data_IF_068650575528
#
_entry.id   IF_068650575528
#
_cell.length_a   1.000
_cell.length_b   1.000
_cell.length_c   1.000
_cell.angle_alpha   90.00
_cell.angle_beta   90.00
_cell.angle_gamma   90.00
#
_symmetry.space_group_name_H-M   'P 1'
#
loop_
_entity.id
_entity.type
_entity.pdbx_description
1 polymer ?
#
# COMPACT_ATOMS: atom_id res chain seq x y z
N UNK A 1 2.61 -3.79 -1.47
CA UNK A 1 2.91 -4.55 -1.67
C UNK A 1 3.47 -4.25 -3.76
N UNK A 2 4.84 -4.91 -4.02
CA UNK A 2 5.00 -4.86 -5.17
C UNK A 2 4.20 -6.11 -5.62
N UNK A 3 3.51 -5.83 -7.39
CA UNK A 3 3.04 -6.41 -7.90
C UNK A 3 3.70 -8.00 -8.29
N UNK A 4 4.51 -7.77 -8.26
CA UNK A 4 5.90 -9.08 -8.44
C UNK A 4 6.02 -10.26 -7.38
N UNK A 5 5.86 -9.69 -5.96
CA UNK A 5 5.83 -10.33 -5.06
C UNK A 5 4.54 -11.01 -4.49
N UNK A 6 3.33 -10.32 -5.23
CA UNK A 6 2.22 -10.94 -5.08
C UNK A 6 2.07 -12.00 -6.28
N UNK A 7 2.30 -12.06 -6.99
CA UNK A 7 2.51 -13.03 -8.36
C UNK A 7 3.22 -14.18 -7.51
N UNK A 8 4.26 -13.99 -6.73
CA UNK A 8 5.48 -15.14 -6.13
C UNK A 8 4.68 -15.90 -4.89
N UNK A 9 3.73 -14.95 -4.03
CA UNK A 9 2.91 -15.03 -3.37
C UNK A 9 1.93 -15.74 -3.83
N UNK A 10 1.27 -15.60 -4.35
CA UNK A 10 0.09 -16.60 -5.27
C UNK A 10 0.47 -18.18 -5.57
N UNK A 11 1.70 -18.18 -6.16
CA UNK A 11 2.37 -19.05 -6.95
C UNK A 11 2.49 -19.88 -5.58
N UNK A 12 3.25 -19.49 -4.77
CA UNK A 12 3.95 -20.05 -3.65
C UNK A 12 2.38 -20.55 -2.74
N UNK A 13 1.70 -19.95 -2.60
CA UNK A 13 -0.16 -20.45 -1.84
C UNK A 13 -0.75 -21.11 -2.57
N UNK A 14 -0.59 -21.38 -3.80
CA UNK A 14 -1.62 -22.32 -4.95
C UNK A 14 -0.63 -23.96 -4.58
N UNK A 15 0.50 -23.97 -4.76
CA UNK A 15 1.31 -24.97 -4.28
C UNK A 15 1.73 -25.52 -3.17
N UNK A 16 1.50 -24.88 -2.21
CA UNK A 16 1.80 -25.10 -1.02
C UNK A 16 0.75 -24.82 0.36
N UNK A 17 -0.36 -24.00 -0.12
CA UNK A 17 -1.09 -23.97 1.15
C UNK A 17 -2.20 -24.93 0.87
N UNK A 18 -2.41 -25.50 2.65
CA UNK A 18 -4.00 -26.09 2.53
C UNK A 18 -5.17 -25.33 1.85
N UNK A 19 -6.22 -25.89 1.20
CA UNK A 19 -7.20 -25.53 1.04
C UNK A 19 -8.12 -24.74 2.65
N UNK A 20 -8.74 -23.56 1.81
CA UNK A 20 -9.88 -22.90 2.52
C UNK A 20 -9.09 -22.29 3.68
N UNK A 21 -7.58 -21.32 3.52
CA UNK A 21 -6.56 -20.82 3.85
C UNK A 21 -6.56 -19.81 3.87
N UNK A 22 -6.54 -18.73 4.30
CA UNK A 22 -6.27 -17.47 3.98
C UNK A 22 -4.54 -16.92 4.47
N UNK A 23 -3.95 -15.88 3.32
CA UNK A 23 -2.86 -15.73 3.71
C UNK A 23 -2.51 -14.18 3.41
N UNK A 24 -1.64 -13.45 4.15
CA UNK A 24 -1.45 -11.67 3.75
C UNK A 24 -0.18 -11.57 3.54
N UNK A 25 -0.76 -10.95 2.21
CA UNK A 25 0.46 -10.26 1.42
C UNK A 25 1.00 -8.70 1.44
N UNK A 26 1.39 -8.48 3.11
CA UNK A 26 2.22 -7.31 3.00
C UNK A 26 3.74 -7.62 3.34
N UNK A 27 4.15 -6.34 2.16
CA UNK A 27 5.66 -6.19 2.35
C UNK A 27 5.83 -5.27 3.45
N UNK A 28 5.28 -4.49 3.43
CA UNK A 28 6.07 -3.37 4.54
C UNK A 28 4.42 -2.82 5.60
N UNK A 29 4.89 -2.84 6.64
CA UNK A 29 3.46 -2.39 7.23
C UNK A 29 3.76 -1.16 8.16
N UNK A 30 1.88 -0.82 7.76
CA UNK A 30 2.01 0.58 8.85
C UNK A 30 2.12 2.13 8.23
N UNK A 31 2.78 1.78 6.86
CA UNK A 31 2.82 2.87 5.95
C UNK A 31 1.66 4.32 6.36
N UNK A 32 1.88 5.38 7.45
CA UNK A 32 1.57 6.43 7.12
C UNK A 32 0.88 6.75 5.98
N UNK A 33 -0.38 7.08 5.78
CA UNK A 33 -1.37 7.98 4.89
C UNK A 33 -0.71 9.40 4.70
N UNK A 34 0.01 10.00 5.52
CA UNK A 34 0.31 11.25 5.60
C UNK A 34 1.60 11.07 4.79
N UNK A 35 2.46 9.89 4.70
CA UNK A 35 3.67 10.15 4.12
C UNK A 35 3.63 9.77 2.96
N UNK A 36 2.64 9.14 2.20
CA UNK A 36 1.97 8.94 0.70
C UNK A 36 1.78 10.04 0.23
N UNK A 37 0.56 11.03 1.06
CA UNK A 37 0.56 12.29 0.56
C UNK A 37 1.43 13.17 0.48
N UNK A 38 2.45 13.01 1.01
CA UNK A 38 3.29 14.18 1.17
C UNK A 38 4.39 13.92 -0.02
N UNK A 39 4.88 13.14 0.03
CA UNK A 39 5.73 12.31 -1.36
C UNK A 39 4.79 12.32 -2.79
N UNK A 40 3.44 12.63 -3.29
CA UNK A 40 2.87 13.24 -4.05
C UNK A 40 2.64 14.37 -4.23
N UNK A 41 2.02 15.28 -2.78
CA UNK A 41 1.93 16.36 -2.91
C UNK A 41 3.34 17.03 -3.17
N UNK A 42 4.61 16.87 -3.31
CA UNK A 42 6.37 17.74 -3.26
C UNK A 42 6.42 17.29 -4.85
N UNK A 43 5.69 15.95 -5.35
CA UNK A 43 5.84 15.53 -6.96
C UNK A 43 5.34 16.16 -7.46
N UNK A 44 4.21 16.85 -7.37
CA UNK A 44 3.07 17.61 -7.97
C UNK A 44 2.54 19.06 -7.53
N UNK A 45 3.89 19.53 -6.86
CA UNK A 45 3.79 20.82 -5.78
C UNK A 45 2.38 21.37 -5.82
N UNK A 46 1.61 20.73 -5.14
CA UNK A 46 0.27 20.89 -4.49
C UNK A 46 0.67 20.77 -2.78
N UNK A 47 -0.40 21.00 -2.03
CA UNK A 47 -0.20 21.32 -0.25
C UNK A 47 -0.85 19.69 -0.42
N UNK A 48 -0.71 19.65 0.80
CA UNK A 48 -0.96 18.44 2.04
C UNK A 48 -1.62 19.06 3.30
N UNK A 49 -3.13 18.94 3.38
CA UNK A 49 -3.89 18.82 4.06
C UNK A 49 -4.13 17.91 5.22
N UNK A 50 -4.46 17.86 6.63
CA UNK A 50 -5.34 17.36 7.36
C UNK A 50 -6.37 17.18 7.51
N UNK A 51 -7.45 16.00 7.17
CA UNK A 51 -9.13 16.13 7.63
C UNK A 51 -9.42 15.34 8.29
N UNK A 52 -10.40 15.86 9.13
CA UNK A 52 -10.73 15.17 10.50
C UNK A 52 -11.56 14.07 9.97
N UNK A 53 -11.38 13.01 10.62
CA UNK A 53 -11.95 11.62 10.78
C UNK A 53 -13.47 11.75 10.63
N UNK A 54 -14.09 12.92 11.02
CA UNK A 54 -15.35 12.88 11.01
C UNK A 54 -15.90 13.69 10.05
N UNK A 55 -14.68 14.11 8.48
CA UNK A 55 -14.74 14.70 7.50
C UNK A 55 -14.94 13.42 6.34
N UNK A 56 -13.93 12.17 6.87
CA UNK A 56 -13.45 11.41 6.00
C UNK A 56 -14.87 11.01 4.83
N UNK A 57 -15.75 10.70 5.07
CA UNK A 57 -16.72 10.20 3.75
C UNK A 57 -16.92 11.11 3.10
N UNK A 58 -17.33 12.61 3.90
CA UNK A 58 -17.99 13.76 2.78
C UNK A 58 -16.86 13.80 1.87
N UNK A 59 -15.74 13.63 2.53
CA UNK A 59 -14.41 14.40 1.44
C UNK A 59 -14.07 13.21 0.30
N UNK A 60 -13.80 11.72 0.81
CA UNK A 60 -13.64 10.61 0.16
C UNK A 60 -14.79 9.55 -0.58
N UNK A 61 -16.15 10.10 -0.29
CA UNK A 61 -16.77 9.15 -0.28
C UNK A 61 -17.11 8.07 0.35
N UNK A 62 -17.78 6.58 -0.61
CA UNK A 62 -17.28 5.53 0.50
C UNK A 62 -15.86 4.56 0.69
N UNK A 63 -14.91 5.46 0.04
CA UNK A 63 -13.84 5.44 0.82
C UNK A 63 -12.95 5.83 1.97
N UNK A 64 -13.72 7.06 2.19
CA UNK A 64 -13.55 7.69 3.73
C UNK A 64 -13.73 6.50 5.25
N UNK A 65 -14.64 5.65 4.42
CA UNK A 65 -14.74 4.40 5.43
C UNK A 65 -13.72 3.87 5.82
N UNK A 66 -13.03 3.84 5.08
CA UNK A 66 -11.36 2.92 4.95
C UNK A 66 -10.38 3.94 5.80
N UNK A 67 -10.24 5.77 5.57
CA UNK A 67 -9.75 6.31 5.99
C UNK A 67 -9.81 6.43 7.23
N UNK A 68 -10.84 6.40 7.78
CA UNK A 68 -11.62 6.91 8.98
C UNK A 68 -10.85 5.66 10.29
N UNK A 69 -10.58 4.75 9.95
CA UNK A 69 -9.65 3.42 10.40
C UNK A 69 -8.06 3.03 10.54
N UNK A 70 -7.75 2.64 11.19
CA UNK A 70 -6.38 2.18 11.34
C UNK A 70 -6.21 0.49 11.27
N UNK A 71 -6.05 0.31 9.98
CA UNK A 71 -6.23 -0.75 9.38
C UNK A 71 -4.56 -1.42 9.24
N UNK A 72 -3.41 -1.96 10.66
CA UNK A 72 -2.90 -3.02 10.10
C UNK A 72 -2.63 -4.16 10.03
N UNK A 73 -2.00 -4.63 8.98
CA UNK A 73 -2.21 -5.70 8.64
C UNK A 73 -0.60 -6.28 8.61
N UNK A 74 -0.52 -7.55 8.79
CA UNK A 74 1.10 -8.40 9.18
C UNK A 74 1.12 -9.61 8.03
N UNK A 75 2.45 -9.82 7.52
CA UNK A 75 2.66 -11.44 6.49
C UNK A 75 3.42 -11.91 7.74
N UNK A 76 3.72 -11.82 8.71
CA UNK A 76 4.66 -12.87 9.19
C UNK A 76 4.58 -13.91 9.03
N UNK A 77 3.71 -14.67 9.35
CA UNK A 77 3.11 -16.09 9.32
C UNK A 77 3.30 -16.61 7.86
N UNK A 78 2.70 -15.58 6.94
CA UNK A 78 2.75 -15.65 5.72
C UNK A 78 4.29 -16.16 5.12
N UNK A 79 5.19 -15.39 5.58
CA UNK A 79 6.86 -15.56 5.45
C UNK A 79 7.16 -16.85 5.77
N UNK A 80 6.98 -16.58 7.71
CA UNK A 80 7.57 -18.10 8.31
C UNK A 80 6.49 -19.28 7.36
N UNK A 81 5.53 -19.54 7.39
CA UNK A 81 5.17 -20.74 6.61
C UNK A 81 5.43 -20.77 4.70
N UNK A 82 5.53 -19.76 4.48
CA UNK A 82 5.18 -20.10 3.24
C UNK A 82 6.94 -19.88 2.23
N UNK A 83 7.70 -19.56 3.12
CA UNK A 83 9.14 -18.87 3.23
C UNK A 83 9.29 -17.88 1.46
N UNK A 84 7.65 -17.22 1.56
CA UNK A 84 7.55 -16.03 0.77
C UNK A 84 8.16 -15.03 1.62
N UNK A 85 9.33 -14.32 0.72
CA UNK A 85 9.52 -12.88 0.97
C UNK A 85 9.80 -11.75 -0.08
N UNK A 86 9.02 -10.65 0.49
CA UNK A 86 8.72 -9.68 -0.68
C UNK A 86 10.31 -9.30 -0.38
N UNK A 87 10.58 -8.88 -1.93
CA UNK A 87 12.05 -7.91 -2.82
C UNK A 87 11.61 -6.73 -3.36
N UNK A 88 10.14 -6.82 -4.06
CA UNK A 88 10.03 -5.45 -4.83
C UNK A 88 10.65 -4.39 -3.76
N UNK A 89 10.99 -3.03 -4.74
CA UNK A 89 10.83 -1.58 -4.03
C UNK A 89 9.11 -1.43 -3.34
N UNK A 90 9.77 -0.46 -2.42
CA UNK A 90 8.98 -0.75 -1.29
C UNK A 90 8.14 1.27 -1.81
N UNK A 91 7.03 1.37 -0.81
CA UNK A 91 6.00 1.88 -1.88
C UNK A 91 6.29 3.27 -1.35
N UNK A 92 6.86 3.87 -0.57
CA UNK A 92 7.44 5.06 -0.51
C UNK A 92 8.73 5.85 -1.24
N UNK A 93 9.26 4.57 -1.36
CA UNK A 93 10.75 4.18 -2.08
C UNK A 93 10.48 4.63 -3.81
N UNK A 94 9.40 4.30 -4.43
CA UNK A 94 9.15 3.80 -5.42
C UNK A 94 8.23 5.10 -6.26
N UNK A 95 6.99 5.45 -5.53
CA UNK A 95 6.31 7.16 -5.44
C UNK A 95 7.63 7.90 -5.89
N UNK A 96 8.77 7.60 -5.16
CA UNK A 96 9.98 8.73 -5.04
C UNK A 96 10.53 8.40 -6.34
N UNK A 97 10.40 7.38 -7.26
CA UNK A 97 11.19 7.54 -8.20
C UNK A 97 10.52 8.66 -9.35
N UNK A 98 9.61 8.65 -8.95
CA UNK A 98 8.68 9.82 -10.25
C UNK A 98 8.24 9.69 -11.46
N UNK A 99 8.64 8.66 -11.64
CA UNK A 99 7.68 7.30 -12.88
C UNK A 99 5.96 7.74 -12.96
N UNK A 100 5.25 8.30 -11.98
CA UNK A 100 4.03 7.92 -11.70
C UNK A 100 3.61 9.59 -12.36
N UNK A 101 4.63 10.52 -12.30
CA UNK A 101 4.41 12.04 -12.34
C UNK A 101 4.76 12.72 -13.67
N UNK A 102 5.44 11.40 -14.27
CA UNK A 102 6.17 12.03 -15.39
C UNK A 102 4.50 12.30 -16.84
N UNK A 103 4.19 13.04 -16.96
CA UNK A 103 3.05 13.15 -17.92
C UNK A 103 2.23 14.44 -17.53
N UNK A 104 2.40 15.08 -16.27
CA UNK A 104 1.71 16.80 -15.35
C UNK A 104 2.75 17.19 -15.54
N UNK A 105 2.68 17.92 -16.71
CA UNK A 105 2.65 19.18 -17.01
C UNK A 105 2.58 20.10 -16.20
N UNK A 106 2.76 21.13 -15.35
CA UNK A 106 2.37 22.10 -14.93
C UNK A 106 2.92 23.45 -15.64
N UNK A 107 1.79 24.00 -16.46
CA UNK A 107 2.06 24.93 -17.09
C UNK A 107 1.88 26.11 -15.93
#
# INVERSE_FOLDING_TARGET
MHRLDAARLFRLALEQAPAGTIWHGVAEEGIPVRDIATVIGRHLNLPVTSIPVAQAFEHFGWLGAFFALDIRASSALTQQRLGWRPSGTGLLEDLGQGHYFAGVAVD
#
